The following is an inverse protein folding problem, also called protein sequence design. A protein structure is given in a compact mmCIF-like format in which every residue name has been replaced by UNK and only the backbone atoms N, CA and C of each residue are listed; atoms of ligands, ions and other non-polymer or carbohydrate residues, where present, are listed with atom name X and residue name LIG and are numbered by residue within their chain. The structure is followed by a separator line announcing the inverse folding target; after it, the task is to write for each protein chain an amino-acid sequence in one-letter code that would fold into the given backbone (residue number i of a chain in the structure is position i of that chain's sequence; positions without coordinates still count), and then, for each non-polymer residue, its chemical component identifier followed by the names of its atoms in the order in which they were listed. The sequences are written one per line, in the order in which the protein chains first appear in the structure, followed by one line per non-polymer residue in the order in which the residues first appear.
data_IF_593244655748
#
_entry.id   IF_593244655748
#
_cell.length_a   1.000
_cell.length_b   1.000
_cell.length_c   1.000
_cell.angle_alpha   90.00
_cell.angle_beta   90.00
_cell.angle_gamma   90.00
#
_symmetry.space_group_name_H-M   'P 1'
#
loop_
_entity.id
_entity.type
_entity.pdbx_description
1 polymer ?
#
# COMPACT_ATOMS: atom_id res chain seq x y z
N UNK A 1 0.05 68.15 30.29
CA UNK A 1 0.45 66.34 30.05
C UNK A 1 -0.30 65.65 29.38
N UNK A 2 0.24 65.45 28.27
CA UNK A 2 -0.53 64.87 27.48
C UNK A 2 -0.15 63.05 26.86
N UNK A 3 -0.73 62.22 27.73
CA UNK A 3 -0.78 60.93 27.39
C UNK A 3 -0.63 59.93 25.90
N UNK A 4 0.06 59.96 25.41
CA UNK A 4 0.05 58.75 23.81
C UNK A 4 0.47 57.29 24.30
N UNK A 5 -1.02 56.72 24.60
CA UNK A 5 -1.33 55.35 24.52
C UNK A 5 -0.74 54.97 23.42
N UNK A 6 0.32 54.18 22.85
CA UNK A 6 0.87 53.53 21.72
C UNK A 6 0.21 51.78 22.17
N UNK A 7 -0.46 51.66 21.14
CA UNK A 7 -1.05 50.35 21.43
C UNK A 7 -0.11 49.44 20.28
N UNK A 8 0.68 48.67 20.95
CA UNK A 8 1.64 47.64 19.83
C UNK A 8 0.78 46.60 19.60
N UNK A 9 0.09 46.30 18.19
CA UNK A 9 -0.22 44.99 17.54
C UNK A 9 0.33 43.94 16.93
N UNK A 10 0.85 43.46 18.30
CA UNK A 10 1.87 42.19 17.99
C UNK A 10 0.85 41.52 16.69
N UNK A 11 0.94 41.52 15.80
CA UNK A 11 0.59 40.36 14.71
C UNK A 11 1.51 39.56 14.50
N UNK A 12 0.27 37.97 15.20
CA UNK A 12 0.60 37.01 15.42
C UNK A 12 0.55 36.22 13.88
N UNK A 13 1.88 36.22 13.35
CA UNK A 13 1.94 35.41 11.77
C UNK A 13 2.16 33.83 12.05
N UNK A 14 1.04 33.56 12.62
CA UNK A 14 0.71 31.87 13.14
C UNK A 14 1.37 31.20 11.01
N UNK A 15 2.53 31.14 11.15
CA UNK A 15 3.06 29.94 10.22
C UNK A 15 1.91 29.06 10.24
N UNK A 16 1.13 28.75 9.44
CA UNK A 16 0.36 27.36 9.44
C UNK A 16 1.39 26.34 9.15
N UNK A 17 2.32 25.64 10.07
CA UNK A 17 2.98 24.64 9.65
C UNK A 17 1.94 23.67 8.99
N UNK A 18 1.45 23.43 7.51
CA UNK A 18 0.52 22.25 7.21
C UNK A 18 1.71 20.65 7.51
N UNK A 19 2.05 20.18 8.71
CA UNK A 19 2.35 19.47 9.17
C UNK A 19 1.95 18.28 7.73
N UNK A 20 2.60 18.12 6.87
CA UNK A 20 2.48 17.29 6.25
C UNK A 20 2.75 15.69 5.82
N UNK A 21 1.18 15.46 5.62
CA UNK A 21 0.72 14.02 6.25
C UNK A 21 1.61 13.13 5.63
N UNK A 22 2.69 12.47 6.92
CA UNK A 22 3.08 11.52 6.38
C UNK A 22 2.79 10.29 5.65
N UNK A 23 3.72 10.02 4.95
CA UNK A 23 3.06 8.75 3.72
C UNK A 23 2.19 7.49 4.32
N UNK A 24 1.11 7.46 3.66
CA UNK A 24 0.17 6.33 3.77
C UNK A 24 1.21 4.93 3.61
N UNK A 25 1.23 3.76 4.39
CA UNK A 25 2.17 2.26 3.79
C UNK A 25 1.01 1.30 3.90
N UNK A 26 1.44 0.45 3.44
CA UNK A 26 0.53 -0.62 3.59
C UNK A 26 1.25 -2.33 2.77
N UNK A 27 0.06 -2.90 2.04
CA UNK A 27 0.36 -4.46 1.81
C UNK A 27 -0.83 -4.09 0.68
N UNK A 28 -0.27 -4.53 -0.89
CA UNK A 28 -0.89 -4.35 -2.15
C UNK A 28 -1.18 -6.37 -2.43
N UNK A 29 -2.68 -6.59 -2.28
CA UNK A 29 -2.82 -7.75 -2.52
C UNK A 29 -3.52 -7.55 -3.99
N UNK A 30 -3.17 -8.53 -4.89
CA UNK A 30 -3.93 -9.31 -5.89
C UNK A 30 -4.46 -10.48 -6.40
N UNK A 31 -5.67 -11.09 -5.99
CA UNK A 31 -6.50 -11.79 -5.83
C UNK A 31 -7.17 -12.64 -6.96
N UNK A 32 -7.35 -13.86 -6.81
CA UNK A 32 -7.94 -14.18 -8.29
C UNK A 32 -9.69 -14.24 -7.48
N UNK A 33 -10.40 -14.06 -7.74
CA UNK A 33 -11.99 -14.26 -7.39
C UNK A 33 -12.61 -15.08 -8.35
N UNK A 34 -13.21 -16.33 -8.01
CA UNK A 34 -13.46 -17.15 -8.65
C UNK A 34 -14.59 -17.06 -9.50
N UNK A 35 -14.50 -17.58 -10.44
CA UNK A 35 -15.96 -17.67 -11.09
C UNK A 35 -16.47 -18.93 -10.71
N UNK A 36 -17.54 -19.70 -10.20
CA UNK A 36 -17.47 -20.54 -8.78
C UNK A 36 -17.35 -21.80 -9.91
N UNK A 37 -16.36 -21.95 -10.93
CA UNK A 37 -15.93 -23.22 -11.38
C UNK A 37 -14.70 -23.10 -11.36
N UNK A 38 -13.91 -21.93 -11.00
CA UNK A 38 -12.17 -22.27 -11.61
C UNK A 38 -11.86 -22.06 -12.47
N UNK A 39 -12.58 -21.57 -13.65
CA UNK A 39 -12.60 -21.63 -14.60
C UNK A 39 -11.33 -20.12 -15.31
N UNK A 40 -10.51 -20.25 -16.78
CA UNK A 40 -9.83 -19.59 -16.98
C UNK A 40 -9.88 -18.30 -17.37
N UNK A 41 -11.63 -18.09 -16.64
CA UNK A 41 -11.85 -16.77 -16.57
C UNK A 41 -11.95 -16.09 -15.14
N UNK A 42 -11.10 -16.60 -14.60
CA UNK A 42 -11.20 -15.55 -12.91
C UNK A 42 -10.74 -14.37 -13.24
N UNK A 43 -11.51 -13.53 -12.58
CA UNK A 43 -10.92 -11.99 -12.49
C UNK A 43 -10.29 -11.78 -11.32
N UNK A 44 -9.03 -11.23 -11.09
CA UNK A 44 -8.34 -10.71 -10.57
C UNK A 44 -8.82 -9.24 -9.82
N UNK A 45 -8.32 -8.99 -8.48
CA UNK A 45 -9.07 -7.48 -7.51
C UNK A 45 -8.06 -7.34 -6.81
N UNK A 46 -7.67 -6.30 -6.73
CA UNK A 46 -6.70 -5.57 -6.24
C UNK A 46 -6.95 -4.72 -5.18
N UNK A 47 -6.99 -5.18 -4.06
CA UNK A 47 -7.07 -4.80 -2.37
C UNK A 47 -5.94 -4.29 -1.81
N UNK A 48 -6.09 -3.08 -1.34
CA UNK A 48 -4.99 -2.46 0.00
C UNK A 48 -5.26 -3.07 1.51
N UNK A 49 -4.57 -2.85 2.30
CA UNK A 49 -4.46 -2.62 3.36
C UNK A 49 -3.59 -1.71 3.61
N UNK A 50 -3.76 -0.52 4.30
CA UNK A 50 -3.35 0.77 4.76
C UNK A 50 -3.32 0.53 6.47
N UNK A 51 -2.02 1.32 6.36
CA UNK A 51 -2.27 2.12 7.98
C UNK A 51 -3.34 3.07 8.76
N UNK A 52 -3.55 4.28 7.37
CA UNK A 52 -4.02 5.23 7.78
C UNK A 52 -4.94 5.35 6.77
N UNK A 53 -6.17 6.31 7.20
CA UNK A 53 -7.01 6.73 6.28
C UNK A 53 -6.88 7.54 5.40
N UNK A 54 -7.40 6.85 3.42
CA UNK A 54 -6.66 8.10 2.82
C UNK A 54 -8.18 9.13 2.43
N UNK A 55 -7.44 10.15 2.73
CA UNK A 55 -8.64 11.22 2.67
C UNK A 55 -8.70 11.63 0.88
N UNK A 56 -7.90 11.35 0.18
CA UNK A 56 -7.86 11.67 -1.26
C UNK A 56 -7.56 10.62 -2.37
N UNK A 57 -7.84 10.74 -3.52
CA UNK A 57 -7.23 9.96 -4.44
C UNK A 57 -5.75 9.95 -4.49
N UNK A 58 -6.00 8.50 -3.98
CA UNK A 58 -4.16 8.18 -3.76
C UNK A 58 -3.31 7.27 -4.78
N UNK A 59 -2.67 7.36 -5.34
CA UNK A 59 -1.22 6.17 -6.18
C UNK A 59 -0.19 6.16 -5.38
N UNK A 60 -0.27 4.35 -5.21
CA UNK A 60 0.94 4.41 -4.15
C UNK A 60 1.71 3.28 -4.95
N UNK A 61 3.17 3.42 -5.04
CA UNK A 61 4.00 2.65 -5.45
C UNK A 61 3.89 1.74 -4.25
N UNK A 62 4.34 0.13 -5.38
CA UNK A 62 4.73 -0.55 -4.63
C UNK A 62 6.26 -1.45 -4.43
N UNK A 63 6.42 -1.88 -3.12
CA UNK A 63 8.33 -1.93 -2.97
C UNK A 63 8.03 -3.51 -2.98
N UNK A 64 9.12 -4.31 -3.70
CA UNK A 64 9.48 -5.53 -3.57
C UNK A 64 10.86 -5.95 -3.05
N UNK A 65 11.14 -6.63 -1.93
CA UNK A 65 12.41 -6.79 -1.58
C UNK A 65 13.35 -7.85 -2.67
N UNK A 66 14.39 -7.01 -3.28
CA UNK A 66 15.27 -7.53 -3.91
C UNK A 66 16.70 -7.71 -3.17
N UNK A 67 16.90 -7.80 -2.17
CA UNK A 67 18.37 -7.99 -1.37
C UNK A 67 18.50 -6.32 -1.13
N UNK A 68 19.52 -6.08 -1.81
CA UNK A 68 20.06 -4.90 -1.10
C UNK A 68 19.45 -3.69 -1.21
N UNK A 69 18.87 -3.66 -2.05
CA UNK A 69 17.32 -2.63 -2.81
C UNK A 69 16.35 -3.36 -2.68
N UNK A 70 15.47 -2.09 -2.68
CA UNK A 70 14.34 -2.50 -3.21
C UNK A 70 13.83 -2.42 -4.45
N UNK A 71 13.31 -3.51 -5.14
CA UNK A 71 12.05 -3.06 -6.66
C UNK A 71 11.09 -1.90 -6.17
N UNK A 72 10.61 -1.59 -7.41
CA UNK A 72 9.74 -0.66 -7.52
C UNK A 72 8.52 -1.11 -8.32
N UNK A 73 7.10 -0.96 -7.73
CA UNK A 73 6.25 -1.55 -8.98
C UNK A 73 5.46 -0.08 -8.77
N UNK A 74 5.04 0.62 -10.13
CA UNK A 74 4.49 1.40 -10.63
C UNK A 74 3.23 0.90 -11.03
N UNK A 75 1.92 1.42 -10.73
CA UNK A 75 1.11 1.74 -9.28
C UNK A 75 0.39 1.34 -9.15
N UNK A 76 -0.52 1.39 -7.69
CA UNK A 76 -1.80 0.75 -7.58
C UNK A 76 -2.59 2.19 -7.51
N UNK A 77 -3.56 2.85 -7.98
CA UNK A 77 -4.64 3.81 -7.88
C UNK A 77 -6.07 3.32 -6.37
N UNK A 78 -6.04 4.17 -5.91
CA UNK A 78 -7.18 4.43 -4.76
C UNK A 78 -8.61 5.28 -4.38
N UNK A 79 -9.45 5.28 -5.02
CA UNK A 79 -10.25 5.91 -4.67
C UNK A 79 -10.62 6.68 -3.31
N UNK A 80 -10.57 7.71 -3.00
CA UNK A 80 -11.22 7.84 -0.95
C UNK A 80 -12.81 7.04 -0.99
N UNK A 81 -13.34 6.99 -1.79
CA UNK A 81 -14.73 6.06 -1.71
C UNK A 81 -14.57 4.60 -1.90
N UNK A 82 -13.50 3.99 -2.25
CA UNK A 82 -13.49 2.63 -2.09
C UNK A 82 -13.22 1.88 -0.89
N UNK A 83 -13.63 2.18 0.40
CA UNK A 83 -12.79 2.44 1.42
C UNK A 83 -14.07 1.08 1.69
N UNK A 84 -13.87 -0.34 2.21
CA UNK A 84 -14.23 -1.30 2.39
C UNK A 84 -14.02 -2.23 3.63
N UNK A 85 -15.10 -2.78 4.32
CA UNK A 85 -14.89 -3.76 5.52
C UNK A 85 -14.11 -5.06 5.59
N UNK A 86 -13.26 -5.92 6.05
CA UNK A 86 -13.28 -7.01 5.85
C UNK A 86 -14.04 -8.17 5.80
N UNK A 87 -15.49 -7.68 6.80
CA UNK A 87 -16.48 -8.68 6.60
C UNK A 87 -17.52 -8.64 5.04
N UNK A 88 -17.40 -7.37 4.67
CA UNK A 88 -17.91 -6.66 3.87
C UNK A 88 -17.00 -7.33 2.46
N UNK A 89 -15.74 -7.07 2.26
CA UNK A 89 -14.89 -7.42 1.17
C UNK A 89 -15.02 -9.03 1.21
N UNK A 90 -15.58 -9.90 1.98
CA UNK A 90 -15.23 -11.21 1.95
C UNK A 90 -16.70 -12.12 1.84
N UNK A 91 -17.91 -10.68 1.87
CA UNK A 91 -18.90 -11.34 1.42
C UNK A 91 -19.31 -10.89 -0.27
N UNK A 92 -18.90 -9.81 -0.64
CA UNK A 92 -18.81 -9.28 -1.81
C UNK A 92 -18.39 -10.31 -3.01
N UNK A 93 -17.32 -10.65 -2.92
CA UNK A 93 -16.67 -11.61 -3.83
C UNK A 93 -16.88 -12.72 -3.48
N UNK A 94 -16.94 -14.45 -4.37
CA UNK A 94 -16.63 -15.58 -4.05
C UNK A 94 -15.22 -15.72 -3.98
N UNK A 95 -14.42 -15.41 -2.93
CA UNK A 95 -13.52 -15.96 -2.73
C UNK A 95 -13.17 -17.59 -2.22
N UNK A 96 -12.18 -18.29 -2.53
CA UNK A 96 -12.27 -19.66 -2.39
C UNK A 96 -11.81 -19.85 -0.61
N UNK A 97 -11.97 -20.52 -0.35
CA UNK A 97 -11.62 -21.10 1.03
C UNK A 97 -10.09 -20.39 1.37
N UNK A 98 -9.12 -20.74 1.14
CA UNK A 98 -7.44 -20.10 0.95
C UNK A 98 -7.45 -19.12 0.73
N UNK A 99 -7.99 -18.58 0.10
CA UNK A 99 -8.09 -17.02 -0.15
C UNK A 99 -8.88 -16.18 0.96
N UNK A 100 -10.01 -16.50 1.47
CA UNK A 100 -10.69 -16.39 2.71
C UNK A 100 -9.58 -16.12 3.77
N UNK A 101 -9.42 -17.29 4.40
CA UNK A 101 -8.48 -17.63 5.15
C UNK A 101 -7.21 -16.65 5.00
N UNK A 102 -6.58 -16.38 3.75
CA UNK A 102 -5.23 -15.65 3.73
C UNK A 102 -5.50 -14.29 4.24
N UNK A 103 -6.87 -13.67 3.75
CA UNK A 103 -7.33 -12.36 3.99
C UNK A 103 -7.77 -11.94 5.43
N UNK A 104 -7.68 -13.09 6.69
CA UNK A 104 -7.88 -12.81 7.68
C UNK A 104 -6.93 -12.97 8.44
N UNK A 105 -5.16 -13.22 7.99
CA UNK A 105 -4.36 -13.31 8.30
C UNK A 105 -3.33 -12.53 8.33
N UNK A 106 -3.94 -11.13 7.43
CA UNK A 106 -3.20 -10.02 7.16
C UNK A 106 -3.54 -9.22 8.22
N UNK A 107 -2.36 -8.34 8.97
CA UNK A 107 -2.54 -7.74 9.93
C UNK A 107 -1.83 -6.35 10.48
N UNK A 108 -2.04 -5.37 11.02
CA UNK A 108 -1.34 -4.47 11.45
C UNK A 108 -2.10 -3.04 10.33
N UNK A 109 -3.00 -3.66 9.42
CA UNK A 109 -3.76 -2.77 8.67
C UNK A 109 -5.02 -2.32 9.80
N UNK A 110 -5.07 -0.91 9.55
CA UNK A 110 -6.36 0.27 9.93
C UNK A 110 -7.48 -0.17 8.88
N UNK A 111 -7.33 0.15 7.79
CA UNK A 111 -8.51 0.41 6.73
C UNK A 111 -8.37 -0.47 5.94
N UNK A 112 -9.20 -0.52 4.58
CA UNK A 112 -9.16 -1.08 3.39
C UNK A 112 -9.52 -0.90 2.35
N UNK A 113 -9.33 -1.07 1.12
CA UNK A 113 -9.71 -0.37 0.15
C UNK A 113 -9.52 -1.25 -1.30
N UNK A 114 -10.49 -1.17 -2.05
CA UNK A 114 -10.73 -1.80 -3.04
C UNK A 114 -9.87 -0.24 -4.08
N UNK A 115 -8.54 -1.57 -4.71
CA UNK A 115 -7.93 -0.29 -5.90
C UNK A 115 -8.12 -0.49 -7.21
N UNK A 116 -7.50 -0.21 -7.97
CA UNK A 116 -7.16 -0.51 -9.86
C UNK A 116 -5.33 -0.19 -9.65
N UNK A 117 -5.23 -0.84 -10.74
CA UNK A 117 -3.65 -0.96 -11.64
C UNK A 117 -3.49 0.63 -12.36
N UNK A 118 -2.67 1.64 -12.26
CA UNK A 118 -2.81 2.77 -12.94
C UNK A 118 -2.98 2.07 -14.75
N UNK A 119 -3.22 3.06 -15.31
CA UNK A 119 -3.16 2.87 -16.99
C UNK A 119 -1.50 2.28 -17.53
N UNK A 120 -1.74 1.30 -18.40
CA UNK A 120 -0.39 0.96 -18.74
C UNK A 120 0.45 1.74 -19.36
N UNK A 121 0.10 3.28 -19.58
CA UNK A 121 1.37 4.17 -20.04
C UNK A 121 1.77 4.71 -19.37
N UNK A 122 1.47 4.59 -17.70
CA UNK A 122 1.94 5.13 -16.86
C UNK A 122 2.93 4.21 -15.81
N UNK A 123 2.64 2.40 -16.02
CA UNK A 123 3.71 1.53 -15.37
C UNK A 123 4.77 1.43 -15.81
N UNK A 124 5.53 1.47 -14.73
CA UNK A 124 7.02 0.47 -15.37
C UNK A 124 7.43 -0.65 -15.88
N UNK A 125 8.57 -0.86 -16.33
CA UNK A 125 8.73 -2.28 -16.85
C UNK A 125 8.32 -3.39 -16.19
N UNK A 126 8.52 -3.47 -14.70
CA UNK A 126 8.67 -4.12 -13.88
C UNK A 126 7.07 -4.72 -13.85
N UNK A 127 6.03 -3.26 -13.48
CA UNK A 127 4.67 -3.63 -12.91
C UNK A 127 4.03 -4.09 -14.81
N UNK A 128 4.62 -3.66 -15.61
CA UNK A 128 4.41 -4.51 -16.79
C UNK A 128 4.11 -5.93 -17.30
N UNK A 129 5.39 -6.56 -16.84
CA UNK A 129 5.87 -7.62 -16.42
C UNK A 129 5.05 -8.39 -15.36
N UNK A 130 5.05 -7.98 -14.40
CA UNK A 130 4.36 -8.34 -12.97
C UNK A 130 2.89 -9.11 -14.15
N UNK A 131 2.11 -7.71 -14.72
CA UNK A 131 0.85 -7.65 -15.16
C UNK A 131 0.51 -8.67 -16.33
N UNK A 132 1.61 -9.08 -16.78
CA UNK A 132 1.67 -9.93 -17.84
C UNK A 132 1.46 -11.74 -17.30
N UNK A 133 2.36 -11.56 -16.39
CA UNK A 133 2.40 -13.09 -15.75
C UNK A 133 0.94 -13.27 -14.81
N UNK A 134 0.69 -12.63 -13.99
CA UNK A 134 -0.44 -12.65 -13.45
C UNK A 134 -1.56 -13.04 -14.22
N UNK A 135 -1.46 -12.53 -15.61
CA UNK A 135 -3.10 -13.03 -16.74
C UNK A 135 -2.84 -14.33 -17.51
N UNK A 136 -1.43 -14.51 -17.75
CA UNK A 136 -1.16 -15.35 -18.89
C UNK A 136 0.07 -16.56 -18.66
N UNK A 137 -0.53 -17.57 -18.22
CA UNK A 137 -1.27 -18.55 -17.31
C UNK A 137 -2.01 -17.54 -16.29
N UNK A 138 -3.42 -16.92 -15.63
CA UNK A 138 -3.61 -16.72 -14.51
C UNK A 138 -3.12 -17.45 -13.49
N UNK A 139 -2.08 -16.88 -12.53
CA UNK A 139 -1.85 -17.48 -11.62
C UNK A 139 -3.18 -17.48 -10.51
N UNK A 140 -2.87 -18.58 -9.88
CA UNK A 140 -3.94 -18.87 -8.84
C UNK A 140 -3.59 -18.45 -7.68
N UNK A 141 -2.40 -18.53 -7.29
CA UNK A 141 -1.64 -17.83 -5.82
C UNK A 141 -2.28 -15.95 -5.84
N UNK A 142 -2.23 -15.96 -5.18
CA UNK A 142 -2.12 -14.10 -4.28
C UNK A 142 -1.26 -13.40 -5.00
N UNK A 143 -0.86 -12.30 -5.45
CA UNK A 143 0.43 -11.57 -5.70
C UNK A 143 0.09 -10.75 -4.47
N UNK A 144 1.34 -10.53 -3.48
CA UNK A 144 1.67 -9.38 -2.60
C UNK A 144 2.51 -8.60 -2.71
N UNK A 145 2.91 -7.62 -2.21
CA UNK A 145 3.68 -6.44 -2.23
C UNK A 145 3.31 -5.20 -0.99
N UNK A 146 4.42 -4.62 -0.88
CA UNK A 146 4.39 -3.50 0.62
C UNK A 146 4.13 -2.21 -0.62
N UNK A 147 3.37 -1.49 0.02
CA UNK A 147 2.88 0.05 -1.02
C UNK A 147 3.18 1.13 0.22
N UNK A 148 3.49 1.99 -0.50
CA UNK A 148 3.84 3.49 0.03
C UNK A 148 2.95 4.67 -1.12
N UNK A 149 2.48 5.39 -0.72
CA UNK A 149 1.72 6.27 -1.05
C UNK A 149 2.77 7.92 -1.32
N UNK A 150 3.70 7.63 -1.86
CA UNK A 150 4.70 8.23 -2.47
C UNK A 150 4.91 7.79 -4.17
N UNK A 151 4.97 8.67 -4.71
CA UNK A 151 5.50 8.66 -6.17
C UNK A 151 7.18 8.06 -6.39
N UNK A 152 7.90 6.82 -6.78
CA UNK A 152 8.67 6.68 -7.39
C UNK A 152 8.82 6.36 -8.41
N UNK A 153 9.91 7.17 -9.16
CA UNK A 153 10.13 7.36 -10.49
C UNK A 153 11.22 6.13 -10.87
N UNK A 154 12.14 5.58 -9.90
CA UNK A 154 13.37 4.61 -10.18
C UNK A 154 12.72 3.05 -10.12
N UNK A 155 12.78 2.34 -11.16
CA UNK A 155 12.67 0.82 -11.16
C UNK A 155 13.46 0.01 -9.37
N UNK A 156 14.58 0.94 -9.02
CA UNK A 156 14.56 -0.06 -7.72
C UNK A 156 15.06 1.12 -6.96
N UNK A 157 14.70 1.39 -5.44
CA UNK A 157 15.57 2.71 -4.29
C UNK A 157 16.03 1.64 -3.11
N UNK A 158 16.79 2.60 -2.11
CA UNK A 158 17.56 1.99 -1.75
C UNK A 158 16.39 1.84 -0.30
N UNK A 159 17.09 0.31 0.43
CA UNK A 159 16.11 0.15 2.17
C UNK A 159 15.95 1.47 2.52
N UNK A 160 16.93 2.58 2.84
CA UNK A 160 16.27 3.58 3.35
C UNK A 160 16.62 5.15 2.24
N UNK A 161 15.69 5.66 2.02
CA UNK A 161 15.75 6.55 1.27
C UNK A 161 14.73 7.82 1.67
N UNK A 162 15.08 8.93 0.83
CA UNK A 162 14.52 10.45 1.74
C UNK A 162 13.53 10.78 0.25
N UNK A 163 12.16 11.08 0.95
CA UNK A 163 11.22 11.67 0.17
C UNK A 163 10.89 13.34 0.05
N UNK A 164 10.32 13.89 -0.19
CA UNK A 164 9.30 15.18 -0.18
C UNK A 164 8.46 15.14 1.33
N UNK A 165 8.15 13.95 2.01
CA UNK A 165 7.20 13.72 2.37
C UNK A 165 8.07 12.98 4.21
N UNK A 166 8.83 12.85 3.79
CA UNK A 166 10.01 12.54 5.03
C UNK A 166 11.05 11.31 4.66
N UNK A 167 11.78 11.03 5.49
CA UNK A 167 12.42 9.77 5.55
C UNK A 167 11.66 8.02 5.57
N UNK A 168 12.19 7.45 4.96
CA UNK A 168 11.64 6.21 4.85
C UNK A 168 12.41 5.13 4.81
N UNK A 169 12.65 4.05 5.72
CA UNK A 169 12.71 2.63 5.35
C UNK A 169 12.31 1.61 5.28
N UNK A 170 12.55 0.43 4.54
CA UNK A 170 11.85 -0.88 4.56
C UNK A 170 12.58 -1.64 4.40
N UNK A 171 11.68 -2.96 4.60
CA UNK A 171 12.36 -4.18 4.51
C UNK A 171 11.55 -5.34 4.82
N UNK A 172 11.59 -6.53 3.94
CA UNK A 172 11.01 -7.61 4.46
C UNK A 172 11.34 -8.93 5.88
N UNK A 173 10.51 -9.36 6.55
CA UNK A 173 11.15 -10.21 6.70
C UNK A 173 10.47 -11.71 6.64
N UNK A 174 11.06 -12.90 6.12
CA UNK A 174 10.17 -14.08 5.83
C UNK A 174 10.64 -14.68 7.60
N UNK A 175 9.68 -15.49 8.39
CA UNK A 175 10.09 -16.03 9.52
C UNK A 175 9.68 -17.71 8.60
N UNK A 176 11.05 -18.41 8.41
CA UNK A 176 10.79 -19.58 8.13
C UNK A 176 10.07 -20.69 9.71
N UNK A 177 9.90 -20.42 10.60
CA UNK A 177 9.16 -20.75 11.34
C UNK A 177 7.93 -20.81 12.11
N UNK A 178 6.95 -19.60 10.96
CA UNK A 178 5.72 -19.12 11.51
C UNK A 178 5.02 -18.99 10.49
N UNK A 179 5.65 -19.16 9.02
CA UNK A 179 4.85 -18.99 7.69
C UNK A 179 4.17 -17.65 7.30
N UNK A 180 5.38 -16.66 8.21
CA UNK A 180 4.40 -15.29 8.21
C UNK A 180 5.45 -14.47 7.43
N UNK A 181 5.15 -13.58 6.22
CA UNK A 181 6.05 -12.46 5.85
C UNK A 181 5.82 -11.09 6.82
N UNK A 182 6.89 -10.65 7.05
CA UNK A 182 6.26 -9.10 7.95
C UNK A 182 7.29 -8.20 6.98
N UNK A 183 6.18 -7.40 6.57
CA UNK A 183 6.52 -5.76 5.77
C UNK A 183 7.09 -4.70 6.63
N UNK A 184 8.13 -4.36 7.36
CA UNK A 184 8.85 -3.46 7.91
C UNK A 184 8.97 -2.18 7.60
N UNK A 185 8.11 -1.15 7.69
CA UNK A 185 8.21 0.04 7.27
C UNK A 185 8.87 1.37 8.40
N UNK A 186 10.00 2.09 8.27
CA UNK A 186 9.96 3.51 9.56
C UNK A 186 9.58 4.19 8.80
N UNK A 187 8.65 5.65 8.63
CA UNK A 187 7.81 6.83 8.38
C UNK A 187 8.61 7.71 9.43
N UNK A 188 9.51 8.61 8.97
CA UNK A 188 10.17 9.64 9.89
C UNK A 188 10.44 8.94 11.09
N UNK A 189 11.19 7.88 11.18
CA UNK A 189 10.98 7.21 12.72
C UNK A 189 9.84 6.38 13.71
N UNK A 190 8.72 6.91 12.86
CA UNK A 190 7.75 5.59 13.40
C UNK A 190 7.63 4.48 12.48
N UNK A 191 7.32 3.82 13.60
CA UNK A 191 7.67 1.91 13.18
C UNK A 191 5.97 1.60 12.65
N UNK A 192 5.86 1.06 11.36
CA UNK A 192 4.94 0.76 11.18
C UNK A 192 5.06 -0.99 10.42
N UNK A 193 4.34 -1.97 10.82
CA UNK A 193 4.73 -3.34 10.59
C UNK A 193 3.47 -4.00 10.45
N UNK A 194 3.32 -4.43 8.83
CA UNK A 194 2.27 -5.22 8.86
C UNK A 194 2.49 -6.72 8.36
N UNK A 195 1.68 -7.37 8.34
CA UNK A 195 1.85 -9.11 8.28
C UNK A 195 0.95 -9.67 7.30
N UNK A 196 1.45 -10.85 6.54
CA UNK A 196 1.31 -12.15 5.83
C UNK A 196 0.96 -12.93 6.50
N UNK A 197 0.22 -14.29 6.37
CA UNK A 197 0.58 -15.81 5.92
C UNK A 197 1.26 -15.90 4.52
N UNK A 198 1.97 -16.72 4.63
CA UNK A 198 2.35 -17.51 3.59
C UNK A 198 1.14 -18.45 2.94
N UNK A 199 1.16 -18.20 1.48
CA UNK A 199 -0.26 -18.87 0.70
C UNK A 199 0.40 -20.20 0.75
N UNK A 200 -0.40 -20.74 0.68
CA UNK A 200 0.09 -22.63 0.43
C UNK A 200 0.14 -22.71 -1.20
N UNK A 201 1.78 -23.64 -1.10
CA UNK A 201 1.54 -23.64 -3.01
C UNK A 201 0.88 -24.48 -3.77
#
# INVERSE_FOLDING_TARGET
MKIIVVSVFVALICNFAHAQQAPIVGVWEQLPVADGHGGPNAVRRNIVFVDHKIADDTVFSGLVDAGTKSSVLCCVKVSKNSSITLPELLKKYQWDEDIADHLKKITGWKYIYEASLVDQSVQNAGMRELVKDLTMPPALSPYSAAIISVKITGEEVNKKFTTSDGAISFSTQSSQNSNIIQYKFSVNGEQVKLTEGTFPD
#
